data_IF_350048427664
#
_entry.id   IF_350048427664
#
_cell.length_a   1.000
_cell.length_b   1.000
_cell.length_c   1.000
_cell.angle_alpha   90.00
_cell.angle_beta   90.00
_cell.angle_gamma   90.00
#
_symmetry.space_group_name_H-M   'P 1'
#
loop_
_entity.id
_entity.type
_entity.pdbx_description
1 polymer ?
#
# COMPACT_ATOMS: atom_id res chain seq x y z
N UNK A 1 2.10 18.22 -7.87
CA UNK A 1 2.24 16.93 -7.70
C UNK A 1 1.68 15.63 -7.73
N UNK A 2 2.31 14.39 -7.56
CA UNK A 2 1.40 13.35 -7.43
C UNK A 2 1.55 12.53 -6.64
N UNK A 3 0.10 11.96 -6.01
CA UNK A 3 0.37 11.59 -4.71
C UNK A 3 0.77 10.28 -4.19
N UNK A 4 1.11 10.21 -3.88
CA UNK A 4 2.11 9.03 -2.75
C UNK A 4 1.19 7.78 -2.48
N UNK A 5 0.47 6.96 -3.12
CA UNK A 5 -0.50 5.96 -2.84
C UNK A 5 0.29 4.52 -2.33
N UNK A 6 1.63 4.37 -2.08
CA UNK A 6 2.03 3.73 -1.42
C UNK A 6 2.32 3.69 -0.03
N UNK A 7 2.69 5.23 0.59
CA UNK A 7 2.49 5.71 1.91
C UNK A 7 1.35 5.42 2.38
N UNK A 8 0.08 6.38 1.15
CA UNK A 8 -1.30 6.12 1.77
C UNK A 8 -2.13 4.74 2.00
N UNK A 9 -1.45 3.60 1.18
CA UNK A 9 -1.53 2.56 1.56
C UNK A 9 -1.62 1.79 2.89
N UNK A 10 -0.07 1.92 3.28
CA UNK A 10 1.09 1.55 4.57
C UNK A 10 -0.13 2.45 5.61
N UNK A 11 -0.45 3.52 5.73
CA UNK A 11 -1.22 4.30 6.70
C UNK A 11 -2.55 3.77 7.22
N UNK A 12 -3.46 3.59 5.61
CA UNK A 12 -4.75 2.97 5.86
C UNK A 12 -4.45 1.17 6.50
N UNK A 13 -3.66 0.75 6.32
CA UNK A 13 -3.73 -0.57 6.52
C UNK A 13 -3.44 -0.83 8.07
N UNK A 14 -2.73 0.11 9.01
CA UNK A 14 -2.04 0.51 10.37
C UNK A 14 -3.57 0.96 10.77
N UNK A 15 -4.21 1.86 10.15
CA UNK A 15 -5.53 2.09 11.02
C UNK A 15 -6.18 1.58 11.37
N UNK A 16 -6.63 0.80 10.18
CA UNK A 16 -7.62 -0.88 10.00
C UNK A 16 -6.95 -1.42 11.38
N UNK A 17 -5.93 -1.60 11.54
CA UNK A 17 -5.15 -2.97 12.54
C UNK A 17 -5.62 -2.01 14.17
N UNK A 18 -5.45 -0.60 14.04
CA UNK A 18 -5.94 -0.03 15.48
C UNK A 18 -7.44 -0.05 15.82
N UNK A 19 -8.44 -0.11 14.99
CA UNK A 19 -9.76 -0.67 14.67
C UNK A 19 -9.68 -1.95 15.20
N UNK A 20 -8.88 -2.58 16.37
CA UNK A 20 -9.56 -4.08 16.14
C UNK A 20 -10.97 -4.42 17.33
N UNK A 21 -11.54 -3.40 17.92
CA UNK A 21 -12.56 -3.50 18.74
C UNK A 21 -13.62 -4.17 18.22
N UNK A 22 -14.64 -4.72 18.96
CA UNK A 22 -16.15 -5.20 18.63
C UNK A 22 -17.02 -4.06 18.57
N UNK A 23 -16.65 -2.94 18.86
CA UNK A 23 -17.47 -1.73 18.97
C UNK A 23 -18.20 -1.25 17.75
N UNK A 24 -19.53 -1.13 17.33
CA UNK A 24 -20.28 -0.97 16.11
C UNK A 24 -18.83 0.47 15.37
N UNK A 25 -18.44 1.14 16.01
CA UNK A 25 -17.50 2.11 15.21
C UNK A 25 -16.38 1.38 14.52
N UNK A 26 -15.50 0.75 15.75
CA UNK A 26 -14.44 -0.37 15.08
C UNK A 26 -14.97 -1.05 14.09
N UNK A 27 -16.44 -1.64 13.93
CA UNK A 27 -16.09 -2.83 13.13
C UNK A 27 -17.13 -1.56 11.41
N UNK A 28 -17.10 -0.63 11.19
CA UNK A 28 -17.88 0.08 10.31
C UNK A 28 -16.57 0.75 9.72
N UNK A 29 -15.65 1.06 10.70
CA UNK A 29 -14.29 2.03 10.65
C UNK A 29 -13.45 1.14 9.64
N UNK A 30 -13.34 -0.17 10.36
CA UNK A 30 -12.62 -1.31 9.60
C UNK A 30 -13.06 -1.79 7.83
N UNK A 31 -14.66 -1.84 7.91
CA UNK A 31 -15.17 -2.00 6.69
C UNK A 31 -15.16 -0.69 5.42
N UNK A 32 -15.23 0.78 6.28
CA UNK A 32 -14.29 1.74 5.37
C UNK A 32 -13.22 1.64 4.77
N UNK A 33 -12.32 1.36 5.63
CA UNK A 33 -10.80 1.36 5.49
C UNK A 33 -10.61 0.14 4.50
N UNK A 34 -11.26 -1.26 4.36
CA UNK A 34 -11.11 -1.86 3.28
C UNK A 34 -11.17 -1.17 2.31
N UNK A 35 -12.64 -0.54 1.86
CA UNK A 35 -12.60 -0.17 0.99
C UNK A 35 -11.80 1.11 0.31
N UNK A 36 -10.92 2.05 0.79
CA UNK A 36 -10.06 2.77 0.47
C UNK A 36 -8.73 2.25 0.78
N UNK A 37 -8.57 0.77 1.15
CA UNK A 37 -6.99 0.44 0.62
C UNK A 37 -7.24 -0.41 -0.27
N UNK A 38 -8.49 -1.14 -0.85
CA UNK A 38 -8.85 -1.13 -2.33
C UNK A 38 -8.32 0.06 -3.13
N UNK A 39 -9.29 0.60 -3.29
CA UNK A 39 -9.20 2.20 -4.49
C UNK A 39 -7.78 2.55 -4.47
N UNK A 40 -7.20 2.56 -2.93
CA UNK A 40 -5.58 3.05 -3.30
C UNK A 40 -4.69 1.99 -4.07
N UNK A 41 -4.90 0.51 -3.72
CA UNK A 41 -4.15 -0.41 -4.07
C UNK A 41 -4.62 -0.29 -5.74
N UNK A 42 -5.94 0.14 -6.29
CA UNK A 42 -5.83 0.01 -7.53
C UNK A 42 -5.19 1.60 -8.53
N UNK A 43 -5.57 2.57 -7.93
CA UNK A 43 -4.62 3.78 -8.02
C UNK A 43 -3.59 3.43 -8.03
N UNK A 44 -2.42 2.88 -7.05
CA UNK A 44 -1.28 2.66 -7.25
C UNK A 44 -0.67 1.50 -8.17
N UNK A 45 -1.77 0.67 -9.04
CA UNK A 45 -1.24 -0.53 -9.52
C UNK A 45 -1.15 0.33 -11.16
N UNK A 46 -2.39 1.61 -11.37
CA UNK A 46 -2.26 2.18 -12.36
C UNK A 46 -2.09 3.16 -12.72
N UNK A 47 -0.64 4.02 -11.53
CA UNK A 47 0.51 4.57 -11.77
C UNK A 47 1.36 3.60 -12.24
N UNK A 48 2.08 4.13 -13.52
CA UNK A 48 3.46 4.00 -14.23
C UNK A 48 4.35 3.32 -13.10
N UNK A 49 4.73 2.04 -13.02
CA UNK A 49 5.97 2.09 -12.08
C UNK A 49 7.21 2.89 -12.70
N UNK A 50 7.36 3.70 -12.21
CA UNK A 50 8.35 4.54 -12.40
C UNK A 50 9.42 3.83 -12.51
N UNK A 51 9.94 4.45 -13.81
CA UNK A 51 11.09 3.44 -14.60
C UNK A 51 12.17 3.11 -13.29
N UNK A 52 11.76 1.59 -13.00
CA UNK A 52 12.30 0.76 -12.37
C UNK A 52 13.79 0.56 -12.32
N UNK A 53 14.56 1.17 -11.94
CA UNK A 53 15.95 1.02 -11.98
C UNK A 53 16.46 -0.85 -11.86
N UNK A 54 16.42 -1.18 -13.02
CA UNK A 54 16.52 -2.80 -13.24
C UNK A 54 18.46 -2.61 -12.58
N UNK A 55 18.31 -3.45 -11.41
CA UNK A 55 19.91 -3.64 -10.85
C UNK A 55 20.05 -4.64 -11.47
N UNK A 56 21.39 -4.59 -12.19
CA UNK A 56 22.03 -5.94 -12.85
C UNK A 56 23.12 -6.37 -12.14
N UNK A 57 22.55 -7.74 -11.38
CA UNK A 57 23.23 -8.47 -10.63
C UNK A 57 24.73 -8.84 -11.26
N UNK A 58 26.03 -8.25 -10.47
CA UNK A 58 26.78 -8.04 -10.88
C UNK A 58 27.47 -9.70 -11.03
N UNK A 59 27.36 -10.04 -12.69
CA UNK A 59 28.07 -11.33 -12.69
C UNK A 59 29.29 -11.68 -11.91
N UNK A 60 29.19 -12.90 -10.98
CA UNK A 60 30.37 -13.10 -9.98
C UNK A 60 31.68 -12.95 -11.13
N UNK A 61 32.42 -12.57 -10.86
CA UNK A 61 33.83 -12.86 -11.59
C UNK A 61 34.61 -14.70 -11.41
N UNK A 62 34.31 -15.75 -12.01
CA UNK A 62 34.35 -17.01 -11.40
C UNK A 62 36.50 -16.70 -11.23
N UNK A 63 36.58 -17.04 -10.16
CA UNK A 63 38.17 -17.53 -9.67
C UNK A 63 38.60 -18.20 -10.51
#
# INVERSE_FOLDING_TARGET
MTSDFSAARVHLDRAYHYLRGDDPMSRRGREALDLLIEAVAVEEFKQPRQDAEVLMFPNGRRF
#
